data_IF_943904382454
#
_entry.id   IF_943904382454
#
_cell.length_a   1.000
_cell.length_b   1.000
_cell.length_c   1.000
_cell.angle_alpha   90.00
_cell.angle_beta   90.00
_cell.angle_gamma   90.00
#
_symmetry.space_group_name_H-M   'P 1'
#
loop_
_entity.id
_entity.type
_entity.pdbx_description
1 polymer ?
#
# COMPACT_ATOMS: atom_id res chain seq x y z
N UNK A 1 13.99 -10.60 -21.06
CA UNK A 1 14.96 -9.04 -20.87
C UNK A 1 15.13 -8.95 -19.75
N UNK A 2 15.34 -9.56 -18.91
CA UNK A 2 15.73 -9.31 -17.40
C UNK A 2 16.71 -8.81 -16.63
N UNK A 3 18.07 -9.22 -17.48
CA UNK A 3 19.36 -8.20 -17.02
C UNK A 3 19.79 -6.99 -16.84
N UNK A 4 19.02 -5.92 -17.67
CA UNK A 4 19.07 -4.79 -18.06
C UNK A 4 18.69 -3.74 -16.41
N UNK A 5 17.81 -4.15 -16.17
CA UNK A 5 17.78 -3.47 -14.89
C UNK A 5 18.45 -3.18 -13.59
N UNK A 6 19.30 -4.45 -13.76
CA UNK A 6 19.98 -4.40 -12.73
C UNK A 6 21.83 -4.18 -13.06
N UNK A 7 21.62 -3.43 -14.16
CA UNK A 7 23.01 -2.79 -14.70
C UNK A 7 23.36 -1.54 -14.47
N UNK A 8 23.05 -1.08 -13.73
CA UNK A 8 22.93 0.31 -13.10
C UNK A 8 23.99 0.67 -12.31
N UNK A 9 25.26 1.70 -12.52
CA UNK A 9 26.09 2.24 -11.89
C UNK A 9 25.67 3.64 -11.10
N UNK A 10 25.76 3.06 -10.13
CA UNK A 10 25.14 4.09 -8.75
C UNK A 10 24.01 4.46 -8.38
N UNK A 11 23.69 5.21 -7.22
CA UNK A 11 22.22 5.14 -6.85
C UNK A 11 21.30 5.51 -7.93
N UNK A 12 19.64 4.99 -8.01
CA UNK A 12 18.99 5.40 -9.12
C UNK A 12 18.41 6.90 -8.58
N UNK A 13 18.38 7.52 -9.66
CA UNK A 13 17.77 8.83 -9.29
C UNK A 13 15.78 8.46 -10.04
N UNK A 14 15.20 9.42 -9.50
CA UNK A 14 13.78 9.56 -9.24
C UNK A 14 13.06 9.55 -10.73
N UNK A 15 14.01 10.36 -11.95
CA UNK A 15 13.92 10.32 -13.04
C UNK A 15 14.10 8.96 -13.69
N UNK A 16 15.80 7.89 -13.64
CA UNK A 16 15.67 7.27 -14.18
C UNK A 16 14.76 6.36 -13.71
N UNK A 17 14.13 5.72 -12.30
CA UNK A 17 12.97 5.18 -11.77
C UNK A 17 11.74 5.27 -12.98
N UNK A 18 11.44 6.80 -13.49
CA UNK A 18 10.16 6.35 -14.19
C UNK A 18 10.65 6.30 -15.46
N UNK A 19 11.60 6.51 -15.77
CA UNK A 19 11.90 6.01 -17.20
C UNK A 19 12.05 4.46 -17.58
N UNK A 20 11.90 3.54 -16.55
CA UNK A 20 12.04 2.07 -16.82
C UNK A 20 10.19 1.85 -17.35
N UNK A 21 9.58 3.09 -17.17
CA UNK A 21 7.89 2.57 -17.40
C UNK A 21 7.43 1.27 -16.88
N UNK A 22 6.48 0.81 -17.92
CA UNK A 22 6.22 -0.51 -17.43
C UNK A 22 6.82 -1.85 -17.11
N UNK A 23 6.56 -2.01 -16.00
CA UNK A 23 7.76 -3.32 -15.34
C UNK A 23 6.86 -4.51 -15.13
N UNK A 24 7.12 -6.17 -15.56
CA UNK A 24 7.31 -6.82 -15.03
C UNK A 24 6.72 -7.32 -13.56
N UNK A 25 7.63 -6.53 -13.03
CA UNK A 25 7.50 -7.29 -11.69
C UNK A 25 7.53 -5.88 -11.02
N UNK A 26 6.55 -5.81 -9.78
CA UNK A 26 6.69 -4.34 -9.02
C UNK A 26 8.22 -3.59 -8.58
N UNK A 27 8.55 -2.77 -9.02
CA UNK A 27 9.61 -1.76 -8.48
C UNK A 27 9.51 -1.08 -7.86
N UNK A 28 10.31 -0.90 -6.62
CA UNK A 28 9.74 0.38 -5.67
C UNK A 28 11.08 1.36 -5.55
N UNK A 29 10.93 2.27 -5.29
CA UNK A 29 12.48 3.37 -5.51
C UNK A 29 12.59 4.01 -3.87
N UNK A 30 13.40 3.31 -3.34
CA UNK A 30 13.90 3.40 -1.85
C UNK A 30 14.97 4.64 -1.60
N UNK A 31 15.20 5.58 -2.12
CA UNK A 31 16.43 6.56 -1.79
C UNK A 31 17.89 6.08 -2.46
N UNK A 32 17.35 5.96 -3.82
CA UNK A 32 18.55 5.47 -4.98
C UNK A 32 18.36 3.59 -4.78
N UNK A 33 17.60 3.24 -4.15
CA UNK A 33 17.76 1.96 -4.30
C UNK A 33 16.84 1.10 -4.59
N UNK A 34 16.64 0.22 -6.05
CA UNK A 34 15.26 -0.41 -5.92
C UNK A 34 15.12 -1.41 -5.41
N UNK A 35 13.81 -1.85 -4.94
CA UNK A 35 12.89 -2.99 -4.42
C UNK A 35 12.59 -3.80 -5.04
N UNK A 36 12.65 -5.05 -5.76
CA UNK A 36 11.84 -5.75 -6.63
C UNK A 36 10.88 -6.73 -5.96
N UNK A 37 9.44 -7.02 -5.97
CA UNK A 37 8.87 -7.81 -5.44
C UNK A 37 8.58 -8.74 -6.42
N UNK A 38 8.34 -9.56 -6.31
CA UNK A 38 7.74 -10.76 -7.26
C UNK A 38 6.25 -11.07 -7.71
N UNK A 39 5.70 -11.38 -8.48
CA UNK A 39 4.21 -10.96 -8.50
C UNK A 39 3.97 -11.86 -7.37
N UNK A 40 2.43 -11.25 -7.04
CA UNK A 40 1.16 -11.69 -5.77
C UNK A 40 1.31 -13.28 -6.47
N UNK A 41 0.97 -13.67 -4.88
CA UNK A 41 -0.09 -15.14 -5.08
C UNK A 41 -1.35 -14.68 -5.53
N UNK A 42 -2.10 -16.03 -5.59
CA UNK A 42 -4.15 -15.66 -6.07
C UNK A 42 -4.59 -15.39 -4.53
N UNK A 43 -3.97 -16.09 -3.56
CA UNK A 43 -4.51 -15.45 -1.86
C UNK A 43 -4.22 -14.18 -1.70
N UNK A 44 -3.52 -13.55 -2.31
CA UNK A 44 -3.11 -11.99 -1.81
C UNK A 44 -3.99 -11.53 -2.88
N UNK A 45 -4.07 -11.42 -4.18
CA UNK A 45 -5.01 -10.92 -5.28
C UNK A 45 -6.40 -10.97 -4.80
N UNK A 46 -6.99 -12.47 -4.37
CA UNK A 46 -8.53 -12.44 -3.66
C UNK A 46 -8.20 -11.16 -2.36
N UNK A 47 -7.41 -11.23 -1.24
CA UNK A 47 -7.54 -10.42 -0.37
C UNK A 47 -7.72 -8.97 -0.96
N UNK A 48 -6.90 -8.75 -2.06
CA UNK A 48 -6.75 -7.00 -2.48
C UNK A 48 -8.52 -6.94 -3.06
N UNK A 49 -8.70 -7.52 -3.91
CA UNK A 49 -9.99 -7.23 -5.03
C UNK A 49 -11.24 -7.29 -3.98
N UNK A 50 -11.20 -8.31 -2.71
CA UNK A 50 -12.39 -8.23 -1.74
C UNK A 50 -12.28 -7.02 -1.00
N UNK A 51 -10.99 -6.50 -0.24
CA UNK A 51 -10.95 -5.24 0.23
C UNK A 51 -11.27 -4.49 -0.19
N UNK A 52 -11.06 -3.91 -1.31
CA UNK A 52 -11.38 -2.97 -3.00
C UNK A 52 -12.97 -3.43 -3.05
N UNK A 53 -13.69 -4.05 -3.30
CA UNK A 53 -14.84 -4.58 -3.21
C UNK A 53 -15.76 -4.07 -2.22
N UNK A 54 -15.28 -4.31 -0.73
CA UNK A 54 -15.69 -3.73 0.34
C UNK A 54 -15.53 -2.15 0.58
N UNK A 55 -14.30 -1.34 0.10
CA UNK A 55 -13.79 -0.02 0.28
C UNK A 55 -14.76 0.80 -0.59
N UNK A 56 -14.74 0.46 -2.06
CA UNK A 56 -15.04 1.42 -3.23
C UNK A 56 -16.40 2.10 -3.00
N UNK A 57 -17.34 1.23 -2.40
CA UNK A 57 -18.77 2.18 -2.33
C UNK A 57 -18.86 3.26 -1.11
N UNK A 58 -18.27 2.91 0.26
CA UNK A 58 -17.80 3.86 0.94
C UNK A 58 -16.60 4.86 0.69
N UNK A 59 -16.02 4.60 0.04
CA UNK A 59 -15.01 5.69 -1.02
C UNK A 59 -15.75 6.56 -1.57
N UNK A 60 -16.66 6.43 -2.51
CA UNK A 60 -17.18 6.88 -3.31
C UNK A 60 -18.68 7.90 -2.68
N UNK A 61 -19.23 7.20 -1.77
CA UNK A 61 -19.87 8.17 -0.73
C UNK A 61 -18.88 9.20 -0.21
N UNK A 62 -17.84 8.94 0.44
CA UNK A 62 -16.39 10.32 0.91
C UNK A 62 -16.13 10.76 -0.21
N UNK A 63 -16.24 10.61 -1.59
CA UNK A 63 -15.80 11.41 -2.61
C UNK A 63 -14.47 10.98 -2.90
N UNK A 64 -13.92 10.02 -2.14
CA UNK A 64 -12.85 9.43 -2.61
C UNK A 64 -12.56 8.07 -3.47
N UNK A 65 -11.44 7.76 -3.39
CA UNK A 65 -10.95 7.02 -4.49
C UNK A 65 -10.20 5.31 -3.78
N UNK A 66 -10.49 4.06 -4.21
CA UNK A 66 -9.66 3.21 -4.06
C UNK A 66 -8.52 2.59 -5.05
N UNK A 67 -7.71 2.58 -5.10
CA UNK A 67 -6.65 1.95 -6.27
C UNK A 67 -5.74 1.37 -5.55
N UNK A 68 -5.48 0.25 -6.73
CA UNK A 68 -4.77 -0.91 -6.35
C UNK A 68 -3.62 -0.85 -7.00
N UNK A 69 -1.87 -0.81 -6.34
CA UNK A 69 -0.76 -0.67 -7.24
C UNK A 69 -0.49 0.18 -7.88
N UNK A 70 -0.50 1.63 -7.24
CA UNK A 70 0.02 2.25 -7.88
C UNK A 70 0.93 3.19 -7.30
N UNK A 71 1.65 3.54 -8.57
CA UNK A 71 2.93 4.56 -7.47
C UNK A 71 2.26 5.94 -6.58
N UNK A 72 2.75 5.69 -5.56
CA UNK A 72 2.58 6.92 -4.31
C UNK A 72 4.37 7.26 -3.83
N UNK A 73 4.56 8.69 -4.42
CA UNK A 73 5.89 9.38 -4.08
C UNK A 73 5.53 10.01 -2.74
N UNK A 74 6.55 9.67 -1.60
CA UNK A 74 6.79 9.55 -0.38
C UNK A 74 7.40 11.02 -0.20
N UNK A 75 8.28 11.36 -0.86
CA UNK A 75 9.43 12.16 -0.51
C UNK A 75 10.09 12.20 -2.28
N UNK A 76 10.77 13.07 -2.72
CA UNK A 76 11.62 13.02 -3.52
C UNK A 76 12.81 11.87 -3.65
N UNK A 77 12.77 10.81 -4.57
CA UNK A 77 13.36 9.87 -4.55
C UNK A 77 13.41 8.49 -3.94
N UNK A 78 11.82 8.77 -2.96
CA UNK A 78 11.03 7.59 -1.96
C UNK A 78 9.74 7.24 -2.86
N UNK A 79 9.73 6.59 -3.94
CA UNK A 79 8.15 6.25 -4.57
C UNK A 79 8.15 4.47 -4.44
N UNK A 80 7.06 4.40 -3.63
CA UNK A 80 6.20 2.86 -3.17
C UNK A 80 4.94 2.34 -4.18
N UNK A 81 4.58 0.93 -4.15
CA UNK A 81 3.56 0.11 -4.62
C UNK A 81 2.87 -0.07 -3.67
N UNK A 82 1.93 0.41 -2.88
CA UNK A 82 1.21 0.17 -1.95
C UNK A 82 0.12 -0.94 -2.71
N UNK A 83 -0.70 -2.58 -1.55
CA UNK A 83 -1.28 -2.79 -2.74
C UNK A 83 -2.58 -2.53 -2.69
N UNK A 84 -3.14 -1.15 -1.85
CA UNK A 84 -4.29 -0.54 -2.35
C UNK A 84 -4.57 0.81 -1.25
N UNK A 85 -4.55 1.79 -2.01
CA UNK A 85 -5.01 2.97 -1.11
C UNK A 85 -6.14 3.41 -1.63
N UNK A 86 -6.84 4.73 -0.39
CA UNK A 86 -7.57 5.64 -0.43
C UNK A 86 -7.06 6.78 -0.50
N UNK A 87 -7.92 7.60 -1.75
CA UNK A 87 -6.66 9.00 -2.46
C UNK A 87 -8.20 9.43 -2.58
N UNK A 88 -7.99 10.98 -2.24
CA UNK A 88 -8.71 12.32 -2.22
C UNK A 88 -9.02 12.08 -4.09
N UNK A 89 -8.87 13.51 -4.26
CA UNK A 89 -9.18 14.24 -5.89
C UNK A 89 -7.32 14.20 -6.21
N UNK A 90 -7.42 13.11 -7.34
CA UNK A 90 -6.01 13.39 -8.06
C UNK A 90 -6.18 13.29 -9.74
N UNK A 91 -5.32 13.62 -10.29
CA UNK A 91 -4.86 14.16 -11.90
C UNK A 91 -4.43 12.11 -12.06
N UNK A 92 -5.34 11.71 -12.93
CA UNK A 92 -5.26 9.84 -13.19
C UNK A 92 -4.83 10.36 -14.41
N UNK A 93 -3.82 11.12 -14.73
CA UNK A 93 -3.25 11.45 -16.49
C UNK A 93 -1.53 11.31 -15.72
N UNK A 94 -1.35 11.37 -14.24
CA UNK A 94 0.21 11.72 -13.45
C UNK A 94 0.63 9.72 -13.43
N UNK A 95 1.45 9.62 -13.30
CA UNK A 95 2.18 8.61 -13.27
C UNK A 95 2.26 8.17 -11.35
N UNK A 96 2.36 9.21 -11.13
CA UNK A 96 2.79 9.37 -9.36
C UNK A 96 1.46 9.99 -8.42
N UNK A 97 0.72 9.14 -7.70
CA UNK A 97 -0.03 9.66 -6.59
C UNK A 97 1.20 10.69 -5.17
N UNK A 98 0.62 11.96 -5.48
CA UNK A 98 2.00 12.45 -4.04
C UNK A 98 1.11 12.18 -2.71
N UNK A 99 1.88 11.74 -1.84
CA UNK A 99 1.59 11.11 -0.59
C UNK A 99 0.61 11.82 0.45
N UNK A 100 0.46 13.18 -0.09
CA UNK A 100 -0.54 14.02 0.65
C UNK A 100 -2.10 14.05 -0.01
N UNK A 101 -2.20 13.69 -0.98
CA UNK A 101 -3.16 12.95 -1.30
C UNK A 101 -3.92 11.85 -1.11
N UNK A 102 -2.79 10.71 -0.60
CA UNK A 102 -3.60 9.42 -0.07
C UNK A 102 -3.45 9.73 1.59
N UNK A 103 -5.00 8.89 1.52
CA UNK A 103 -5.74 8.92 3.31
C UNK A 103 -5.15 7.68 3.91
N UNK A 104 -5.37 6.89 3.14
CA UNK A 104 -5.12 5.07 4.10
C UNK A 104 -4.60 4.78 2.58
N UNK A 105 -3.39 3.86 3.35
CA UNK A 105 -2.71 2.87 2.67
C UNK A 105 -2.84 1.51 3.28
N UNK A 106 -2.93 0.46 2.49
CA UNK A 106 -3.02 -0.83 2.99
C UNK A 106 -2.08 -2.03 2.06
N UNK A 107 -1.45 -2.73 2.86
CA UNK A 107 -0.73 -3.50 2.51
C UNK A 107 -1.03 -5.01 3.26
N UNK A 108 -0.53 -5.86 2.33
CA UNK A 108 -1.32 -7.10 2.66
C UNK A 108 0.00 -8.23 2.35
N UNK A 109 0.39 -8.46 4.19
CA UNK A 109 1.74 -9.28 3.88
C UNK A 109 2.01 -10.42 3.94
N UNK A 110 2.43 -11.47 3.59
CA UNK A 110 3.11 -13.23 3.83
C UNK A 110 3.99 -12.61 4.50
N UNK A 111 4.52 -14.21 5.57
CA UNK A 111 5.27 -14.46 6.77
C UNK A 111 6.64 -14.20 6.16
N UNK A 112 6.96 -14.75 4.66
CA UNK A 112 8.34 -14.56 4.17
C UNK A 112 8.62 -13.25 4.22
N UNK A 113 7.51 -11.95 3.92
CA UNK A 113 8.60 -10.80 3.63
C UNK A 113 8.52 -10.01 5.17
N UNK A 114 7.69 -10.17 6.09
CA UNK A 114 7.15 -9.62 7.29
C UNK A 114 7.91 -8.98 7.90
N UNK A 115 9.14 -9.16 8.51
CA UNK A 115 9.54 -8.05 9.59
C UNK A 115 9.88 -6.94 9.11
N UNK A 116 11.34 -6.94 8.10
CA UNK A 116 11.78 -5.88 7.88
C UNK A 116 11.34 -4.78 7.12
N UNK A 117 10.63 -5.23 5.73
CA UNK A 117 10.04 -4.47 5.12
C UNK A 117 8.46 -4.09 5.13
N UNK A 118 7.89 -4.88 6.29
CA UNK A 118 6.86 -3.96 7.20
C UNK A 118 6.91 -2.44 8.04
N UNK A 119 8.06 -3.09 8.86
CA UNK A 119 8.85 -1.80 9.42
C UNK A 119 8.99 -0.55 9.10
N UNK A 120 10.00 -1.10 8.11
CA UNK A 120 10.56 0.08 7.26
C UNK A 120 9.61 1.03 6.34
N UNK A 121 8.18 0.37 5.60
CA UNK A 121 7.39 1.18 4.63
C UNK A 121 6.23 1.59 6.06
N UNK A 122 5.88 0.93 7.27
CA UNK A 122 5.20 1.58 8.44
C UNK A 122 5.94 3.07 8.49
N UNK A 123 7.13 3.11 8.82
CA UNK A 123 7.97 4.23 9.26
C UNK A 123 8.39 5.58 7.79
N UNK A 124 8.05 5.13 6.94
CA UNK A 124 8.10 6.03 5.33
C UNK A 124 6.55 6.32 5.09
N UNK A 125 5.67 5.69 5.63
CA UNK A 125 4.34 6.31 5.58
C UNK A 125 3.88 7.19 6.07
N UNK A 126 4.30 6.87 7.70
CA UNK A 126 3.79 7.74 8.58
C UNK A 126 4.95 9.22 8.90
N UNK A 127 6.28 8.74 8.31
CA UNK A 127 7.12 10.42 7.85
C UNK A 127 6.61 11.33 6.61
N UNK A 128 6.02 10.44 6.25
CA UNK A 128 5.32 11.26 4.76
C UNK A 128 4.01 11.51 4.97
N UNK A 129 3.66 11.78 6.06
CA UNK A 129 2.32 12.04 6.74
C UNK A 129 0.77 11.47 6.57
N UNK A 130 0.86 10.23 6.07
CA UNK A 130 -0.38 9.09 5.34
C UNK A 130 -1.11 9.23 6.58
N UNK A 131 -1.87 9.43 7.41
CA UNK A 131 -2.98 9.17 8.51
C UNK A 131 -3.36 7.94 8.77
N UNK A 132 -3.85 7.12 7.79
CA UNK A 132 -4.27 5.82 8.34
C UNK A 132 -3.51 4.82 7.45
N UNK A 133 -2.87 3.42 8.27
CA UNK A 133 -2.11 1.98 7.52
C UNK A 133 -3.00 1.15 7.68
N UNK A 134 -3.35 0.05 6.85
CA UNK A 134 -4.21 -0.80 7.11
C UNK A 134 -3.03 -2.28 6.59
N UNK A 135 -2.96 -2.85 7.50
CA UNK A 135 -2.07 -3.68 7.41
C UNK A 135 -3.23 -5.59 7.64
N UNK A 136 -3.03 -6.56 6.76
CA UNK A 136 -3.62 -7.59 6.68
C UNK A 136 -2.48 -8.54 6.26
N UNK A 137 -2.48 -9.73 7.35
CA UNK A 137 -2.22 -10.69 7.10
C UNK A 137 -2.61 -11.64 6.61
N UNK A 138 -2.18 -12.10 5.17
CA UNK A 138 -2.47 -12.88 4.25
C UNK A 138 -2.99 -14.34 4.21
N UNK A 139 -2.07 -14.97 5.97
CA UNK A 139 -2.16 -16.34 6.05
C UNK A 139 -3.74 -16.76 6.94
N UNK A 140 -3.64 -15.73 7.99
CA UNK A 140 -5.35 -15.61 9.18
C UNK A 140 -6.06 -14.93 8.55
N UNK A 141 -5.96 -13.73 7.68
CA UNK A 141 -6.92 -12.61 7.60
C UNK A 141 -6.72 -11.34 8.30
N UNK A 142 -6.08 -11.93 9.64
CA UNK A 142 -6.17 -10.73 10.65
C UNK A 142 -5.48 -9.48 9.76
N UNK A 143 -6.66 -8.39 10.39
CA UNK A 143 -6.70 -6.87 10.23
C UNK A 143 -5.58 -6.02 11.29
N UNK A 144 -5.22 -5.44 10.76
CA UNK A 144 -4.73 -4.25 11.66
C UNK A 144 -4.32 -3.02 11.38
N UNK A 145 -5.32 -1.96 12.15
CA UNK A 145 -5.32 -0.44 11.59
C UNK A 145 -4.96 0.22 12.68
N UNK A 146 -3.91 1.03 12.37
CA UNK A 146 -3.00 1.91 12.65
C UNK A 146 -3.48 3.22 12.13
N UNK A 147 -3.28 4.04 13.00
CA UNK A 147 -3.35 6.16 12.37
C UNK A 147 -1.89 6.52 13.26
N UNK A 148 -1.69 7.66 12.60
CA UNK A 148 -0.18 8.03 12.78
C UNK A 148 -0.86 9.36 13.83
N UNK A 149 0.58 8.81 14.53
CA UNK A 149 0.67 9.80 16.06
C UNK A 149 2.04 10.44 15.80
N UNK A 150 2.22 11.46 15.12
CA UNK A 150 3.24 12.58 14.67
C UNK A 150 4.21 11.68 13.41
N UNK A 151 5.15 10.93 13.41
CA UNK A 151 6.01 10.37 12.93
C UNK A 151 6.04 8.97 12.96
N UNK A 152 5.32 8.56 13.47
CA UNK A 152 5.02 6.82 13.99
C UNK A 152 3.57 6.44 13.77
N UNK A 153 3.29 5.10 13.73
CA UNK A 153 1.68 4.57 13.64
C UNK A 153 1.48 3.91 15.47
N UNK A 154 0.37 4.08 15.49
CA UNK A 154 -0.26 3.78 16.74
C UNK A 154 -1.28 2.85 16.60
N UNK A 155 -1.44 1.40 17.07
CA UNK A 155 -2.41 0.44 16.60
C UNK A 155 -3.87 1.14 16.97
N UNK A 156 -5.13 1.29 16.22
CA UNK A 156 -6.02 1.70 17.14
C UNK A 156 -7.27 0.28 17.67
N UNK A 157 -6.62 -0.56 15.97
CA UNK A 157 -7.61 -1.81 16.18
C UNK A 157 -7.04 -2.74 15.86
N UNK A 158 -7.41 -4.13 15.99
CA UNK A 158 -7.26 -5.66 15.39
C UNK A 158 -8.33 -6.00 15.41
N UNK A 159 -8.79 -6.95 14.39
CA UNK A 159 -9.86 -7.73 14.00
C UNK A 159 -9.53 -9.27 13.59
N UNK A 160 -9.53 -10.42 13.99
CA UNK A 160 -9.73 -11.39 13.57
C UNK A 160 -10.83 -12.33 13.08
N UNK A 161 -10.20 -13.62 11.95
CA UNK A 161 -11.20 -14.58 12.12
C UNK A 161 -12.70 -14.65 13.13
N UNK A 162 -13.90 -14.08 12.72
CA UNK A 162 -15.04 -14.54 13.77
C UNK A 162 -14.97 -12.86 14.45
N UNK A 163 -14.38 -11.52 13.80
CA UNK A 163 -14.51 -10.44 14.38
C UNK A 163 -14.77 -9.54 13.61
N UNK A 164 -15.32 -8.11 13.43
CA UNK A 164 -14.58 -6.85 12.69
C UNK A 164 -14.07 -6.09 13.20
N UNK A 165 -13.78 -5.86 11.57
CA UNK A 165 -12.66 -3.90 11.47
C UNK A 165 -14.09 -3.04 11.37
N UNK A 166 -14.59 -2.44 12.36
CA UNK A 166 -14.75 -0.93 12.04
C UNK A 166 -14.20 0.31 11.37
N UNK A 167 -14.11 0.61 10.46
CA UNK A 167 -13.55 1.63 9.87
C UNK A 167 -14.40 2.66 9.94
N UNK A 168 -13.83 3.74 9.98
CA UNK A 168 -15.07 5.25 10.64
C UNK A 168 -14.21 6.29 10.12
N UNK A 169 -12.56 6.14 9.90
CA UNK A 169 -11.80 7.46 8.78
C UNK A 169 -11.20 6.54 8.12
N UNK A 170 -10.74 6.70 7.14
CA UNK A 170 -11.32 8.26 6.10
C UNK A 170 -12.65 7.60 4.93
N UNK A 171 -13.29 6.21 5.55
CA UNK A 171 -14.69 6.15 4.72
C UNK A 171 -15.07 5.06 6.39
N UNK A 172 -16.60 5.20 6.26
CA UNK A 172 -17.12 4.21 6.80
C UNK A 172 -17.55 3.12 6.20
N UNK A 173 -16.96 1.79 7.08
CA UNK A 173 -17.12 0.63 6.43
C UNK A 173 -16.39 0.11 7.29
N UNK A 174 -17.19 -1.45 7.30
CA UNK A 174 -17.12 -2.85 8.41
C UNK A 174 -16.24 -3.92 7.40
N UNK A 175 -15.27 -4.15 8.03
CA UNK A 175 -14.37 -5.21 7.48
C UNK A 175 -14.33 -6.54 8.39
N UNK A 176 -14.44 -7.42 7.28
CA UNK A 176 -15.02 -8.82 8.10
C UNK A 176 -13.67 -9.54 8.00
N UNK A 177 -12.61 -10.43 8.68
CA UNK A 177 -11.43 -11.01 8.01
C UNK A 177 -11.96 -11.93 6.72
N UNK A 178 -12.77 -13.14 7.30
CA UNK A 178 -13.49 -14.08 7.12
C UNK A 178 -13.57 -14.16 5.59
N UNK A 179 -14.70 -12.82 5.10
CA UNK A 179 -15.09 -12.62 3.72
C UNK A 179 -13.98 -11.97 2.64
N UNK A 180 -12.38 -11.93 3.36
CA UNK A 180 -11.24 -11.46 2.72
C UNK A 180 -10.60 -12.55 2.48
N UNK A 181 -10.98 -14.01 3.13
CA UNK A 181 -10.25 -15.12 2.43
C UNK A 181 -10.76 -16.26 1.56
N UNK A 182 -9.89 -17.07 0.69
CA UNK A 182 -10.64 -17.66 -0.26
C UNK A 182 -11.38 -18.91 0.69
#
# INVERSE_FOLDING_TARGET
MTAAVFDHEGPWTEEEYLALGETQQRVELFDGSLHVTPAPTPRHQNISGELRAVLRQPAREARLRVLEAVNVRLKPGRITIPDLVITGEIDFDEVNIEANDVRLVCEIISPSNAATDKVLKMHYYATAGIEWYLLVEQENGTLHLYRRQGRHYVEQSVAKVGETLELTEPVRATIRPKELLP
#
